data_IF_173947115164
#
_entry.id   IF_173947115164
#
_cell.length_a   1.000
_cell.length_b   1.000
_cell.length_c   1.000
_cell.angle_alpha   90.00
_cell.angle_beta   90.00
_cell.angle_gamma   90.00
#
_symmetry.space_group_name_H-M   'P 1'
#
loop_
_entity.id
_entity.type
_entity.pdbx_description
1 polymer ?
#
# COMPACT_ATOMS: atom_id res chain seq x y z
N UNK A 1 -12.24 15.83 -8.62
CA UNK A 1 -11.40 15.70 -8.07
C UNK A 1 -10.76 14.30 -8.27
N UNK A 2 -9.28 14.00 -8.31
CA UNK A 2 -9.04 12.50 -8.76
C UNK A 2 -8.06 12.12 -7.41
N UNK A 3 -7.78 10.65 -7.87
CA UNK A 3 -6.85 10.34 -6.56
C UNK A 3 -6.26 9.07 -7.22
N UNK A 4 -4.84 8.88 -7.05
CA UNK A 4 -4.58 7.72 -7.29
C UNK A 4 -3.68 6.87 -6.25
N UNK A 5 -3.57 5.62 -6.26
CA UNK A 5 -3.38 4.83 -4.95
C UNK A 5 -1.74 4.48 -5.13
N UNK A 6 -0.54 5.15 -4.06
CA UNK A 6 0.60 4.23 -3.51
C UNK A 6 0.73 3.55 -2.75
N UNK A 7 0.87 2.29 -3.04
CA UNK A 7 1.11 1.55 -1.81
C UNK A 7 2.91 0.80 -1.76
N UNK A 8 3.51 0.92 -0.24
CA UNK A 8 4.58 -0.51 -0.34
C UNK A 8 4.56 -0.91 0.75
N UNK A 9 5.27 -2.12 0.31
CA UNK A 9 5.24 -3.53 1.45
C UNK A 9 6.49 -2.73 2.72
N UNK A 10 6.34 -2.90 3.69
CA UNK A 10 7.18 -2.31 4.88
C UNK A 10 7.53 -3.56 5.98
N UNK A 11 8.53 -3.38 6.04
CA UNK A 11 9.35 -4.42 7.27
C UNK A 11 9.41 -3.94 8.15
N UNK A 12 9.00 -4.30 9.58
CA UNK A 12 8.66 -3.83 11.13
C UNK A 12 9.59 -4.52 11.84
N UNK A 13 10.66 -6.01 11.28
CA UNK A 13 11.63 -6.57 12.08
C UNK A 13 12.15 -5.66 12.98
N UNK A 14 13.18 -4.34 12.88
CA UNK A 14 13.70 -3.70 13.65
C UNK A 14 13.08 -2.77 14.68
N UNK A 15 12.80 -2.70 16.19
CA UNK A 15 12.08 -1.67 17.05
C UNK A 15 12.69 -0.11 16.08
N UNK A 16 11.63 0.55 16.03
CA UNK A 16 11.90 1.77 15.71
C UNK A 16 12.40 2.47 13.91
N UNK A 17 12.63 1.35 13.47
CA UNK A 17 12.72 1.42 12.43
C UNK A 17 11.91 1.10 11.41
N UNK A 18 11.29 1.66 10.04
CA UNK A 18 10.55 0.93 9.03
C UNK A 18 10.79 0.76 7.84
N UNK A 19 11.60 -0.22 7.42
CA UNK A 19 12.04 -0.63 5.56
C UNK A 19 11.25 -0.81 4.83
N UNK A 20 10.68 0.01 4.14
CA UNK A 20 10.04 0.08 2.81
C UNK A 20 10.42 -0.41 1.76
N UNK A 21 10.01 -0.95 1.20
CA UNK A 21 10.24 -1.17 -0.31
C UNK A 21 9.68 -0.30 -1.32
N UNK A 22 10.25 -0.08 -2.52
CA UNK A 22 10.00 0.74 -3.92
C UNK A 22 8.21 0.92 -3.46
N UNK A 23 8.07 1.95 -3.47
CA UNK A 23 6.33 2.56 -3.85
C UNK A 23 5.71 2.21 -5.48
N UNK A 24 5.14 1.34 -4.84
CA UNK A 24 4.11 0.87 -6.12
C UNK A 24 3.01 2.11 -6.57
N UNK A 25 2.71 3.03 -7.93
CA UNK A 25 1.96 3.48 -8.06
C UNK A 25 1.05 3.11 -8.86
N UNK A 26 -0.52 2.68 -8.10
CA UNK A 26 -1.71 1.83 -9.19
C UNK A 26 -2.27 2.78 -10.24
N UNK A 27 -1.95 2.54 -11.28
CA UNK A 27 -2.53 3.69 -12.71
C UNK A 27 -4.21 3.29 -12.78
N UNK A 28 -4.62 3.07 -11.52
CA UNK A 28 -5.80 3.06 -11.52
C UNK A 28 -6.48 4.75 -10.53
N UNK A 29 -7.26 5.53 -11.91
CA UNK A 29 -7.56 6.93 -10.80
C UNK A 29 -9.15 6.57 -10.32
N UNK A 30 -9.18 6.98 -8.79
CA UNK A 30 -10.52 7.15 -8.62
C UNK A 30 -11.07 8.63 -8.24
N UNK A 31 -12.26 8.56 -8.27
CA UNK A 31 -13.08 10.26 -7.93
C UNK A 31 -13.35 10.36 -6.70
N UNK A 32 -13.31 9.74 -6.03
CA UNK A 32 -13.21 9.63 -4.22
C UNK A 32 -11.88 9.43 -3.58
N UNK A 33 -11.59 10.18 -2.11
CA UNK A 33 -10.87 9.69 -1.16
C UNK A 33 -11.15 8.41 -0.54
N UNK A 34 -12.62 7.86 -0.65
CA UNK A 34 -13.34 6.47 0.59
C UNK A 34 -12.59 5.76 -0.87
N UNK A 35 -13.33 5.79 -1.84
CA UNK A 35 -13.14 4.62 -3.04
C UNK A 35 -11.61 4.59 -2.95
N UNK A 36 -10.46 5.15 -2.99
CA UNK A 36 -9.48 5.18 -3.35
C UNK A 36 -8.72 4.08 -2.14
N UNK A 37 -8.91 4.72 -0.81
CA UNK A 37 -8.84 3.69 0.37
C UNK A 37 -9.30 2.47 0.60
N UNK A 38 -10.79 2.43 -0.03
CA UNK A 38 -11.51 0.79 -0.26
C UNK A 38 -10.38 0.20 -1.09
N UNK A 39 -10.06 0.50 -1.96
CA UNK A 39 -8.96 0.03 -3.05
C UNK A 39 -7.47 -0.48 -2.48
N UNK A 40 -7.16 0.81 -1.73
CA UNK A 40 -6.05 0.29 -0.69
C UNK A 40 -6.01 -0.97 0.03
N UNK A 41 -6.49 -0.78 0.60
CA UNK A 41 -7.21 -1.84 1.93
C UNK A 41 -7.50 -3.20 0.91
N UNK A 42 -7.82 -3.73 -0.16
CA UNK A 42 -8.22 -4.94 -0.66
C UNK A 42 -6.83 -5.21 -1.62
N UNK A 43 -6.53 -4.08 -1.96
CA UNK A 43 -5.02 -4.81 -2.85
C UNK A 43 -3.44 -4.98 -1.40
N UNK A 44 -3.66 -3.90 -0.02
CA UNK A 44 -2.90 -4.51 0.76
C UNK A 44 -3.18 -5.88 1.24
N UNK A 45 -4.27 -6.77 1.41
CA UNK A 45 -4.39 -7.70 1.93
C UNK A 45 -4.16 -8.74 0.82
N UNK A 46 -4.63 -8.59 -0.63
CA UNK A 46 -4.38 -9.67 -1.96
C UNK A 46 -2.70 -9.26 -2.01
N UNK A 47 -2.03 -8.32 -1.19
CA UNK A 47 -0.67 -8.53 -1.28
C UNK A 47 0.09 -9.65 -0.23
N UNK A 48 -0.76 -8.87 0.87
CA UNK A 48 0.09 -9.65 1.62
C UNK A 48 -0.19 -11.10 2.09
N UNK A 49 -1.53 -11.62 1.21
CA UNK A 49 -1.93 -12.62 0.82
C UNK A 49 -1.16 -13.68 -0.04
N UNK A 50 -0.65 -12.75 -1.41
CA UNK A 50 0.41 -13.70 -2.52
C UNK A 50 1.47 -13.69 -1.52
N UNK A 51 2.41 -12.77 -0.33
CA UNK A 51 3.47 -12.98 0.28
C UNK A 51 3.73 -14.25 0.92
N UNK A 52 2.09 -15.09 1.25
CA UNK A 52 1.93 -16.20 2.83
C UNK A 52 2.49 -15.32 3.74
N UNK A 53 1.80 -16.55 4.55
CA UNK A 53 2.00 -15.81 6.31
C UNK A 53 3.34 -15.92 6.60
N UNK A 54 4.05 -17.22 6.40
CA UNK A 54 5.25 -17.66 6.61
C UNK A 54 6.21 -16.04 6.90
N UNK A 55 6.03 -15.84 5.32
CA UNK A 55 7.13 -14.80 5.26
C UNK A 55 6.58 -13.31 5.86
N UNK A 56 5.33 -13.16 5.31
CA UNK A 56 4.62 -11.86 6.38
C UNK A 56 5.07 -11.84 7.78
N UNK A 57 5.12 -12.96 8.64
CA UNK A 57 5.22 -13.06 9.86
C UNK A 57 6.68 -13.28 10.49
N UNK A 58 7.84 -14.06 9.37
CA UNK A 58 9.01 -13.85 9.28
C UNK A 58 10.01 -12.55 9.13
N UNK A 59 9.09 -11.25 8.67
CA UNK A 59 9.94 -10.25 8.56
C UNK A 59 8.50 -9.30 9.07
N UNK A 60 7.71 -9.58 9.68
CA UNK A 60 7.07 -8.34 10.12
C UNK A 60 6.60 -7.78 9.00
N UNK A 61 5.97 -8.11 7.81
CA UNK A 61 5.46 -7.32 6.81
C UNK A 61 4.05 -6.83 7.31
N UNK A 62 3.81 -5.44 6.60
CA UNK A 62 2.58 -4.81 6.16
C UNK A 62 2.90 -4.14 5.06
N UNK A 63 1.37 -3.32 4.69
CA UNK A 63 1.76 -2.76 3.68
C UNK A 63 1.55 -1.15 4.34
N UNK A 64 2.20 -0.11 3.85
CA UNK A 64 1.89 1.31 3.97
C UNK A 64 0.82 1.54 2.57
N UNK A 65 0.24 2.91 2.63
CA UNK A 65 -0.26 3.38 1.89
C UNK A 65 -0.73 4.84 1.76
N UNK A 66 -0.94 5.32 0.14
CA UNK A 66 -0.95 6.81 0.78
C UNK A 66 -2.26 6.87 -0.59
N UNK A 67 -3.17 7.76 -0.93
CA UNK A 67 -4.07 8.48 -1.36
C UNK A 67 -3.49 9.89 -2.01
N UNK A 68 -2.53 9.99 -3.39
CA UNK A 68 -2.30 11.70 -3.71
C UNK A 68 -3.77 11.91 -4.48
N UNK A 69 -3.89 12.87 -4.30
CA UNK A 69 -4.75 14.10 -5.48
C UNK A 69 -3.84 14.22 -6.77
N UNK A 70 -4.54 13.97 -7.71
CA UNK A 70 -4.03 14.00 -9.51
C UNK A 70 -4.40 14.99 -9.51
N UNK A 71 -4.19 16.50 -9.10
CA UNK A 71 -4.00 17.10 -10.67
C UNK A 71 -4.26 17.09 -11.85
N UNK A 72 -4.98 16.88 -12.91
CA UNK A 72 -5.38 17.05 -13.76
C UNK A 72 -4.45 18.27 -14.64
N UNK A 73 -2.77 17.91 -15.08
CA UNK A 73 -1.82 18.83 -15.27
C UNK A 73 -2.19 19.27 -16.73
#
# INVERSE_FOLDING_TARGET
MKFMLIIAVCSFLIPNETTCQKEIKYPQIYNTWDACVEAAFLNSMGTLNRLGHERVNKYQLATKFSCVKVNDA
#
